data_IF_913990203880
#
_entry.id   IF_913990203880
#
_cell.length_a   1.000
_cell.length_b   1.000
_cell.length_c   1.000
_cell.angle_alpha   90.00
_cell.angle_beta   90.00
_cell.angle_gamma   90.00
#
_symmetry.space_group_name_H-M   'P 1'
#
loop_
_entity.id
_entity.type
_entity.pdbx_description
1 polymer ?
#
# COMPACT_ATOMS: atom_id res chain seq x y z
N UNK A 1 22.47 2.52 -11.87
CA UNK A 1 22.36 3.37 -12.98
C UNK A 1 23.23 4.23 -13.13
N UNK A 2 22.53 5.75 -13.05
CA UNK A 2 23.45 6.81 -12.96
C UNK A 2 25.00 6.47 -12.52
N UNK A 3 25.46 6.06 -11.46
CA UNK A 3 26.42 6.51 -10.35
C UNK A 3 27.67 5.01 -11.77
N UNK A 4 27.06 4.19 -12.74
CA UNK A 4 27.88 3.21 -13.20
C UNK A 4 28.13 4.01 -14.62
N UNK A 5 26.97 4.23 -15.17
CA UNK A 5 27.30 5.15 -16.62
C UNK A 5 27.58 6.23 -16.86
N UNK A 6 27.69 7.35 -15.67
CA UNK A 6 27.86 8.64 -16.18
C UNK A 6 26.88 9.37 -16.48
N UNK A 7 25.44 8.29 -17.39
CA UNK A 7 24.63 9.48 -18.06
C UNK A 7 22.97 9.28 -17.09
N UNK A 8 22.72 10.52 -17.63
CA UNK A 8 22.26 11.63 -16.69
C UNK A 8 22.32 12.42 -15.51
N UNK A 9 21.45 13.16 -14.60
CA UNK A 9 21.84 13.86 -13.83
C UNK A 9 21.53 13.00 -12.77
N UNK A 10 22.99 12.70 -11.71
CA UNK A 10 22.82 12.57 -10.17
C UNK A 10 21.99 13.08 -9.42
N UNK A 11 21.35 12.67 -8.15
CA UNK A 11 20.80 13.29 -7.06
C UNK A 11 22.17 14.10 -6.33
N UNK A 12 21.42 15.64 -5.96
CA UNK A 12 22.52 16.44 -5.48
C UNK A 12 21.81 16.08 -3.47
N UNK A 13 22.76 14.98 -3.48
CA UNK A 13 23.16 14.51 -2.04
C UNK A 13 21.66 13.92 -1.35
N UNK A 14 20.41 15.27 -1.42
CA UNK A 14 19.19 14.46 -0.46
C UNK A 14 18.13 14.64 -0.84
N UNK A 15 16.91 14.21 -0.99
CA UNK A 15 15.52 14.34 -1.20
C UNK A 15 14.49 13.62 0.02
N UNK A 16 13.83 14.49 0.37
CA UNK A 16 12.79 13.81 1.11
C UNK A 16 11.60 13.75 0.53
N UNK A 17 10.58 12.35 1.08
CA UNK A 17 9.19 12.51 0.57
C UNK A 17 8.77 11.84 1.59
N UNK A 18 7.05 12.50 1.66
CA UNK A 18 6.46 12.12 2.73
C UNK A 18 5.00 11.97 2.05
N UNK A 19 4.31 10.78 2.19
CA UNK A 19 2.48 11.11 1.51
C UNK A 19 1.92 10.89 2.68
N UNK A 20 1.61 11.59 3.59
CA UNK A 20 0.29 11.81 4.84
C UNK A 20 -0.84 12.08 4.17
N UNK A 21 -1.22 12.73 3.05
CA UNK A 21 -2.44 12.35 2.30
C UNK A 21 -3.02 11.31 1.44
N UNK A 22 -2.10 10.20 1.64
CA UNK A 22 -3.01 9.01 1.70
C UNK A 22 -3.43 7.75 2.82
N UNK A 23 -3.09 9.02 3.93
CA UNK A 23 -3.99 8.48 5.37
C UNK A 23 -5.49 8.81 4.97
N UNK A 24 -6.56 8.20 5.21
CA UNK A 24 -8.35 8.44 5.39
C UNK A 24 -8.13 9.40 6.19
N UNK A 25 -9.26 10.39 5.71
CA UNK A 25 -9.21 11.29 6.97
C UNK A 25 -10.90 11.57 7.02
N UNK A 26 -11.90 12.43 7.43
CA UNK A 26 -12.91 11.90 7.94
C UNK A 26 -14.20 12.13 6.95
N UNK A 27 -13.96 12.31 5.80
CA UNK A 27 -14.59 12.35 4.29
C UNK A 27 -15.11 10.35 4.35
N UNK A 28 -14.00 9.98 5.31
CA UNK A 28 -14.06 8.18 5.06
C UNK A 28 -14.44 8.00 5.73
N UNK A 29 -15.46 6.50 6.22
CA UNK A 29 -15.41 5.81 7.27
C UNK A 29 -14.14 4.85 7.85
N UNK A 30 -12.80 4.89 7.43
CA UNK A 30 -12.00 4.47 7.96
C UNK A 30 -11.06 6.08 8.36
N UNK A 31 -11.70 6.84 8.94
CA UNK A 31 -10.94 8.32 9.57
C UNK A 31 -9.78 7.88 10.33
N UNK A 32 -8.56 8.23 9.86
CA UNK A 32 -7.53 7.72 10.95
C UNK A 32 -7.19 8.46 11.95
N UNK A 33 -8.40 9.72 12.43
CA UNK A 33 -8.00 10.49 13.33
C UNK A 33 -8.80 9.72 14.60
N UNK A 34 -9.46 8.39 14.25
CA UNK A 34 -10.21 7.86 15.48
C UNK A 34 -9.69 6.53 15.58
N UNK A 35 -8.53 6.09 14.85
CA UNK A 35 -7.52 5.03 14.49
C UNK A 35 -7.13 4.58 16.24
N UNK A 36 -7.05 3.88 17.02
CA UNK A 36 -6.42 3.11 18.22
C UNK A 36 -5.27 2.41 17.81
N UNK A 37 -4.38 2.54 18.95
CA UNK A 37 -3.44 1.32 19.13
C UNK A 37 -3.74 0.34 18.89
N UNK A 38 -5.29 -0.43 19.04
CA UNK A 38 -5.45 -1.48 19.28
C UNK A 38 -5.80 -2.21 17.71
N UNK A 39 -6.60 -1.48 17.28
CA UNK A 39 -6.41 -1.53 15.35
C UNK A 39 -5.22 -1.56 14.76
N UNK A 40 -3.80 -1.09 15.32
CA UNK A 40 -3.07 -1.46 14.60
C UNK A 40 -2.14 -2.32 15.37
N UNK A 41 -2.51 -3.03 16.16
CA UNK A 41 -1.86 -4.12 17.26
C UNK A 41 -1.38 -5.12 15.89
N UNK A 42 -0.76 -5.54 15.92
CA UNK A 42 0.41 -6.73 15.13
C UNK A 42 -0.57 -8.32 15.29
N UNK A 43 -0.80 -9.37 14.11
CA UNK A 43 -1.74 -10.28 14.49
C UNK A 43 -0.94 -11.22 13.59
N UNK A 44 0.67 -11.18 13.94
CA UNK A 44 1.31 -12.39 13.02
C UNK A 44 0.76 -12.61 11.72
N UNK A 45 0.72 -11.70 11.01
CA UNK A 45 0.67 -11.65 9.27
C UNK A 45 1.35 -11.01 8.65
N UNK A 46 1.12 -10.97 7.29
CA UNK A 46 2.23 -10.51 5.96
C UNK A 46 1.69 -9.31 6.13
N UNK A 47 0.99 -8.59 6.82
CA UNK A 47 0.38 -7.13 6.67
C UNK A 47 0.30 -6.57 7.46
N UNK A 48 0.90 -7.02 8.87
CA UNK A 48 1.17 -5.99 10.32
C UNK A 48 1.69 -4.60 9.75
N UNK A 49 2.64 -4.60 8.99
CA UNK A 49 3.46 -3.18 8.92
C UNK A 49 2.74 -2.17 8.12
N UNK A 50 1.52 -2.85 7.54
CA UNK A 50 0.35 -2.00 7.00
C UNK A 50 -1.05 -1.77 8.03
N UNK A 51 -1.19 -2.64 8.35
CA UNK A 51 -2.43 -2.45 8.97
C UNK A 51 -1.46 -1.25 10.54
N UNK A 52 -0.36 -1.28 10.89
CA UNK A 52 0.43 -0.22 11.30
C UNK A 52 0.10 0.86 11.08
N UNK A 53 -0.14 1.62 9.76
CA UNK A 53 -0.34 2.63 9.62
C UNK A 53 -1.91 2.97 8.96
N UNK A 54 -2.66 1.98 8.70
CA UNK A 54 -4.05 2.21 8.33
C UNK A 54 -4.39 1.31 9.40
N UNK A 55 -4.45 0.62 9.91
CA UNK A 55 -5.34 -0.37 10.91
C UNK A 55 -5.69 -1.35 9.94
N UNK A 56 -6.37 -2.64 10.62
CA UNK A 56 -6.97 -3.74 10.43
C UNK A 56 -8.24 -3.41 9.46
N UNK A 57 -8.83 -2.69 10.06
CA UNK A 57 -10.26 -2.11 9.14
C UNK A 57 -9.86 -1.87 7.63
N UNK A 58 -8.66 -1.16 7.37
CA UNK A 58 -8.48 -0.80 6.03
C UNK A 58 -7.93 -2.11 5.07
N UNK A 59 -7.37 -2.55 5.84
CA UNK A 59 -6.79 -3.79 5.36
C UNK A 59 -7.80 -4.80 5.07
N UNK A 60 -8.37 -5.25 5.93
CA UNK A 60 -9.73 -5.76 5.51
C UNK A 60 -10.87 -5.02 4.02
N UNK A 61 -10.54 -4.08 4.23
CA UNK A 61 -11.19 -3.36 3.09
C UNK A 61 -10.29 -3.99 1.72
N UNK A 62 -9.12 -3.44 1.98
CA UNK A 62 -8.71 -3.73 0.44
C UNK A 62 -8.57 -5.04 0.07
N UNK A 63 -8.47 -6.04 0.99
CA UNK A 63 -8.88 -7.51 0.77
C UNK A 63 -9.96 -7.72 -0.18
N UNK A 64 -11.09 -7.03 -0.10
CA UNK A 64 -12.59 -6.90 -0.26
C UNK A 64 -13.05 -6.09 -1.28
N UNK A 65 -11.66 -5.30 -2.69
CA UNK A 65 -12.10 -4.79 -3.03
C UNK A 65 -11.89 -5.44 -4.46
N UNK A 66 -12.67 -5.39 -5.62
CA UNK A 66 -13.09 -5.89 -7.12
C UNK A 66 -12.28 -5.30 -7.78
N UNK A 67 -10.63 -5.24 -8.40
CA UNK A 67 -9.87 -4.56 -9.34
C UNK A 67 -10.13 -5.21 -10.99
N UNK A 68 -10.19 -4.37 -11.18
CA UNK A 68 -9.94 -4.68 -13.13
C UNK A 68 -9.00 -3.84 -13.58
N UNK A 69 -8.06 -4.42 -14.41
CA UNK A 69 -6.54 -4.23 -14.64
C UNK A 69 -6.91 -4.87 -16.04
N UNK A 70 -6.75 -3.77 -16.96
CA UNK A 70 -6.57 -3.53 -18.79
C UNK A 70 -4.92 -3.83 -18.83
N UNK A 71 -4.32 -5.16 -19.49
CA UNK A 71 -2.84 -4.52 -20.01
C UNK A 71 -1.92 -5.14 -18.91
N UNK A 72 -1.05 -6.10 -19.18
CA UNK A 72 -0.09 -7.14 -18.40
C UNK A 72 1.26 -6.72 -18.99
N UNK A 73 1.42 -5.67 -19.81
CA UNK A 73 2.91 -4.92 -20.28
C UNK A 73 3.85 -4.17 -18.68
N UNK A 74 5.07 -4.15 -18.90
CA UNK A 74 5.64 -3.51 -17.63
C UNK A 74 4.89 -2.99 -16.85
N UNK A 75 4.00 -2.22 -16.88
CA UNK A 75 3.24 -1.31 -16.01
C UNK A 75 2.14 -2.39 -15.30
N UNK A 76 1.82 -3.12 -15.62
CA UNK A 76 0.13 -4.14 -15.26
C UNK A 76 0.80 -4.99 -14.55
N UNK A 77 2.33 -5.68 -15.17
CA UNK A 77 3.22 -6.69 -14.10
C UNK A 77 3.40 -5.84 -12.15
N UNK A 78 3.54 -4.10 -12.53
CA UNK A 78 4.28 -3.84 -11.60
C UNK A 78 3.16 -3.46 -10.41
N UNK A 79 1.81 -2.87 -11.06
CA UNK A 79 0.74 -3.14 -10.57
C UNK A 79 0.02 -4.15 -9.71
N UNK A 80 0.29 -5.47 -10.58
CA UNK A 80 -0.10 -6.65 -10.25
C UNK A 80 0.69 -7.16 -8.85
N UNK A 81 2.19 -7.16 -8.90
CA UNK A 81 3.09 -6.89 -7.45
C UNK A 81 2.52 -6.54 -6.66
N UNK A 82 2.67 -4.77 -7.29
CA UNK A 82 1.86 -3.84 -5.92
C UNK A 82 0.17 -4.62 -4.96
N UNK A 83 -0.11 -4.81 -6.20
CA UNK A 83 -1.65 -5.56 -5.20
C UNK A 83 -1.59 -6.76 -5.09
N UNK A 84 -0.57 -7.56 -5.20
CA UNK A 84 -0.54 -8.72 -4.37
C UNK A 84 -0.01 -9.20 -2.93
N UNK A 85 1.07 -7.72 -2.81
CA UNK A 85 1.40 -6.92 -1.44
C UNK A 85 0.72 -6.25 -0.76
N UNK A 86 -0.12 -5.54 -0.97
CA UNK A 86 -1.22 -4.96 -0.44
C UNK A 86 -2.92 -6.02 0.00
N UNK A 87 -2.61 -7.20 -0.79
CA UNK A 87 -3.71 -8.26 -0.31
C UNK A 87 -4.73 -7.60 -0.95
N UNK A 88 -4.83 -6.88 -2.22
CA UNK A 88 -5.98 -7.23 -2.88
C UNK A 88 -6.30 -8.16 -3.64
N UNK A 89 -5.26 -8.84 -3.69
CA UNK A 89 -5.61 -10.73 -4.73
C UNK A 89 -5.44 -11.38 -3.71
N UNK A 90 -6.28 -11.66 -2.58
CA UNK A 90 -6.54 -12.63 -1.67
C UNK A 90 -7.59 -13.06 -2.06
N UNK A 91 -7.45 -15.02 -2.50
CA UNK A 91 -8.59 -15.54 -3.03
C UNK A 91 -9.71 -15.64 -2.11
N UNK A 92 -11.44 -15.83 -1.60
CA UNK A 92 -11.93 -15.76 -0.51
C UNK A 92 -12.17 -17.36 -0.40
N UNK A 93 -12.16 -17.82 0.21
CA UNK A 93 -12.49 -19.05 0.71
C UNK A 93 -14.35 -19.08 0.80
N UNK A 94 -15.27 -19.38 -0.22
CA UNK A 94 -16.35 -19.53 -0.08
C UNK A 94 -16.89 -19.21 1.95
N UNK A 95 -17.64 -18.46 2.31
CA UNK A 95 -18.54 -18.81 3.70
C UNK A 95 -19.60 -19.84 3.12
#
# INVERSE_FOLDING_TARGET
>A
MKAVTHHTTPLKQFVYFHHTEALPGSWSGLDNAKLTAADCAPRNSRYDSQAAVFGWKYQEELANQRWFIVGSGAIGCELLKNLAMMGGLQQRSPK
#
